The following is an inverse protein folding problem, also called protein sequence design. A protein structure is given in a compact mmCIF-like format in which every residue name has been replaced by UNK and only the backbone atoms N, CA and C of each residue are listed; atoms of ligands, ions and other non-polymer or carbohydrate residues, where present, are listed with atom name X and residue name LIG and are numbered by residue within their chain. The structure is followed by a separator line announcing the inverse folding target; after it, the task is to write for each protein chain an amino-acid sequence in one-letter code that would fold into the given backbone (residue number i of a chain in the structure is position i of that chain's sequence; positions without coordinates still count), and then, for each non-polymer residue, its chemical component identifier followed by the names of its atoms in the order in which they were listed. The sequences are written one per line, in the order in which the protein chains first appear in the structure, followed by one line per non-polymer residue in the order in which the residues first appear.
data_IF_943237239188
#
_entry.id   IF_943237239188
#
_cell.length_a   1.000
_cell.length_b   1.000
_cell.length_c   1.000
_cell.angle_alpha   90.00
_cell.angle_beta   90.00
_cell.angle_gamma   90.00
#
_symmetry.space_group_name_H-M   'P 1'
#
loop_
_entity.id
_entity.type
_entity.pdbx_description
1 polymer ?
#
# COMPACT_ATOMS: atom_id res chain seq x y z
N UNK A 1 6.50 21.72 -0.52
CA UNK A 1 7.41 21.71 0.80
C UNK A 1 8.53 20.91 1.10
N UNK A 2 9.99 21.50 1.51
CA UNK A 2 10.96 20.69 1.41
C UNK A 2 12.23 21.09 0.65
N UNK A 3 12.12 22.06 0.17
CA UNK A 3 13.31 22.64 -0.34
C UNK A 3 14.14 22.93 0.20
N UNK A 4 15.75 22.02 0.24
CA UNK A 4 16.81 22.28 0.60
C UNK A 4 16.98 23.41 -0.18
N UNK A 5 17.96 24.49 0.68
CA UNK A 5 18.83 25.39 -0.08
C UNK A 5 19.88 24.75 -0.78
N UNK A 6 20.47 25.55 -2.25
CA UNK A 6 21.40 24.76 -2.82
C UNK A 6 22.78 24.78 -1.95
N UNK A 7 23.50 25.72 -0.80
CA UNK A 7 24.34 25.45 -0.84
C UNK A 7 24.52 24.38 0.47
N UNK A 8 23.65 23.69 0.68
CA UNK A 8 23.64 22.04 1.93
C UNK A 8 23.15 21.19 0.80
N UNK A 9 22.50 21.53 -0.09
CA UNK A 9 22.61 20.41 -1.01
C UNK A 9 23.78 19.60 -1.78
N UNK A 10 24.62 20.22 -2.04
CA UNK A 10 26.05 20.72 -2.75
C UNK A 10 26.97 19.73 -2.01
N UNK A 11 26.77 19.81 -0.56
CA UNK A 11 27.69 19.15 0.36
C UNK A 11 27.44 17.51 0.45
N UNK A 12 26.14 16.94 -0.33
CA UNK A 12 25.93 15.55 -0.55
C UNK A 12 26.50 14.80 -1.94
N UNK A 13 27.39 14.12 -1.14
CA UNK A 13 28.39 13.35 -2.26
C UNK A 13 27.70 12.63 -3.10
N UNK A 14 26.14 12.09 -2.59
CA UNK A 14 25.43 10.98 -3.19
C UNK A 14 23.60 11.54 -3.33
N UNK A 15 23.51 11.76 -4.42
CA UNK A 15 22.14 12.02 -4.57
C UNK A 15 21.41 10.84 -5.25
N UNK A 16 20.18 9.87 -4.62
CA UNK A 16 19.43 8.57 -4.87
C UNK A 16 17.87 9.71 -4.51
N UNK A 17 17.60 9.70 -5.31
CA UNK A 17 16.13 9.83 -6.03
C UNK A 17 15.16 8.37 -5.95
N UNK A 18 14.51 8.37 -5.01
CA UNK A 18 13.67 7.43 -5.14
C UNK A 18 12.32 7.82 -5.84
N UNK A 19 12.29 6.45 -6.83
CA UNK A 19 11.18 6.32 -7.76
C UNK A 19 10.44 5.85 -6.78
N UNK A 20 8.50 5.85 -7.41
CA UNK A 20 7.66 5.16 -6.95
C UNK A 20 7.83 3.49 -7.97
N UNK A 21 7.47 2.73 -6.80
CA UNK A 21 7.48 1.19 -7.15
C UNK A 21 6.29 1.31 -7.86
N UNK A 22 6.59 0.02 -8.62
CA UNK A 22 5.85 -0.72 -9.52
C UNK A 22 4.99 -1.85 -9.11
N UNK A 23 3.77 -2.29 -9.76
CA UNK A 23 2.97 -2.71 -9.01
C UNK A 23 3.57 -3.91 -8.35
N UNK A 24 4.23 -4.67 -9.65
CA UNK A 24 5.13 -6.19 -8.81
C UNK A 24 6.21 -6.28 -7.96
N UNK A 25 6.38 -5.04 -7.73
CA UNK A 25 7.58 -4.62 -6.74
C UNK A 25 6.72 -4.61 -5.40
N UNK A 26 5.33 -3.73 -5.62
CA UNK A 26 4.67 -3.67 -4.24
C UNK A 26 3.66 -5.30 -4.01
N UNK A 27 3.37 -5.92 -5.10
CA UNK A 27 2.56 -7.19 -4.78
C UNK A 27 4.12 -8.05 -3.72
N UNK A 28 5.20 -7.72 -4.30
CA UNK A 28 6.15 -8.60 -3.01
C UNK A 28 6.20 -7.81 -1.94
N UNK A 29 5.92 -7.02 -1.85
CA UNK A 29 6.11 -6.36 -0.50
C UNK A 29 5.19 -6.50 0.03
N UNK A 30 4.08 -6.47 -0.32
CA UNK A 30 2.70 -6.71 0.31
C UNK A 30 2.71 -8.41 0.73
N UNK A 31 3.16 -9.18 0.22
CA UNK A 31 3.07 -10.52 0.04
C UNK A 31 4.37 -10.96 1.25
N UNK A 32 5.57 -10.23 1.08
CA UNK A 32 6.18 -10.59 2.34
C UNK A 32 6.06 -9.99 3.79
N UNK A 33 5.28 -8.77 3.73
CA UNK A 33 4.94 -8.30 4.59
C UNK A 33 3.31 -9.48 5.31
N UNK A 34 3.03 -9.56 4.61
CA UNK A 34 2.11 -10.73 4.87
C UNK A 34 2.83 -11.91 6.16
N UNK A 35 3.48 -12.36 5.69
CA UNK A 35 4.45 -13.70 5.65
C UNK A 35 4.67 -13.40 7.14
N UNK A 36 5.53 -12.03 7.29
CA UNK A 36 6.29 -11.33 8.60
C UNK A 36 5.38 -11.22 9.74
N UNK A 37 3.97 -11.09 9.15
CA UNK A 37 2.56 -10.85 10.13
C UNK A 37 1.90 -11.93 10.47
N UNK A 38 2.58 -13.18 9.95
CA UNK A 38 1.51 -14.71 9.68
C UNK A 38 0.32 -14.21 9.25
N UNK A 39 0.14 -13.43 8.27
CA UNK A 39 -1.35 -12.67 7.95
C UNK A 39 -1.28 -13.90 6.55
N UNK A 40 -2.61 -14.75 6.18
CA UNK A 40 -2.98 -15.51 5.31
C UNK A 40 -3.05 -14.74 4.09
N UNK A 41 -2.54 -14.62 3.28
CA UNK A 41 -3.26 -13.69 1.79
C UNK A 41 -2.71 -14.83 0.54
N UNK A 42 -3.40 -14.58 -0.40
CA UNK A 42 -3.34 -15.34 -1.84
C UNK A 42 -2.97 -14.31 -2.63
N UNK A 43 -2.37 -14.08 -4.03
CA UNK A 43 -1.78 -13.21 -5.24
C UNK A 43 -2.44 -12.66 -5.46
N UNK A 44 -3.82 -12.75 -5.43
CA UNK A 44 -4.83 -12.12 -6.22
C UNK A 44 -4.97 -10.85 -5.13
N UNK A 45 -4.97 -11.04 -3.94
CA UNK A 45 -5.51 -10.14 -2.67
C UNK A 45 -4.37 -9.20 -2.57
N UNK A 46 -3.04 -9.89 -2.21
CA UNK A 46 -2.17 -8.81 -2.70
C UNK A 46 -1.94 -7.97 -3.67
N UNK A 47 -2.32 -8.51 -5.11
CA UNK A 47 -2.46 -7.48 -5.84
C UNK A 47 -3.62 -6.23 -6.35
N UNK A 48 -4.48 -6.54 -5.34
CA UNK A 48 -5.67 -5.52 -5.63
C UNK A 48 -5.06 -4.59 -4.07
N UNK A 49 -4.53 -4.88 -3.25
CA UNK A 49 -4.01 -4.54 -2.18
C UNK A 49 -2.70 -3.18 -3.04
N UNK A 50 -1.76 -3.65 -3.90
CA UNK A 50 -0.76 -3.04 -4.52
C UNK A 50 -1.18 -2.46 -5.77
N UNK A 51 -2.57 -2.58 -6.23
CA UNK A 51 -2.87 -1.37 -6.80
C UNK A 51 -3.67 -0.62 -6.51
N UNK A 52 -4.22 -0.41 -5.35
CA UNK A 52 -4.32 0.68 -4.54
C UNK A 52 -3.39 1.47 -3.90
N UNK A 53 -2.28 0.76 -4.07
CA UNK A 53 -1.38 1.51 -3.10
C UNK A 53 -0.40 2.98 -3.62
N UNK A 54 -0.62 3.19 -4.53
CA UNK A 54 -0.57 4.56 -5.02
C UNK A 54 1.49 4.37 -5.38
N UNK A 55 1.88 3.38 -5.97
CA UNK A 55 3.50 3.08 -5.79
C UNK A 55 4.37 3.48 -4.65
N UNK A 56 3.59 3.48 -3.51
CA UNK A 56 4.20 4.15 -2.14
C UNK A 56 3.71 2.25 -1.53
N UNK A 57 4.81 1.80 -0.76
CA UNK A 57 4.75 1.20 0.46
C UNK A 57 4.63 0.93 1.77
N UNK A 58 4.64 2.73 1.94
CA UNK A 58 3.96 2.96 3.32
C UNK A 58 2.56 2.50 3.10
N UNK A 59 1.89 2.96 2.10
CA UNK A 59 0.34 2.96 1.82
C UNK A 59 0.17 1.44 1.78
N UNK A 60 0.82 0.46 0.82
CA UNK A 60 0.52 -0.70 0.64
C UNK A 60 0.22 -1.66 2.26
N UNK A 61 1.67 -1.08 3.34
CA UNK A 61 1.48 -1.72 4.52
C UNK A 61 0.61 -0.99 5.41
N UNK A 62 -0.22 -0.37 5.21
CA UNK A 62 -1.31 0.21 5.53
C UNK A 62 -2.80 -0.01 6.02
N UNK A 63 -2.84 -0.53 4.39
CA UNK A 63 -3.69 -1.00 3.91
C UNK A 63 -3.77 -2.42 3.84
N UNK A 64 -3.00 -2.93 3.97
CA UNK A 64 -2.21 -4.95 4.45
C UNK A 64 -3.33 -5.22 5.95
N UNK A 65 -2.76 -4.10 6.69
CA UNK A 65 -3.05 -4.52 8.03
C UNK A 65 -4.58 -4.10 8.32
N UNK A 66 -5.45 -2.99 7.83
CA UNK A 66 -6.66 -2.60 7.76
C UNK A 66 -7.27 -3.96 7.07
N UNK A 67 -7.07 -4.30 5.96
CA UNK A 67 -7.64 -5.48 5.22
C UNK A 67 -7.68 -6.78 5.99
N UNK A 68 -6.41 -6.99 6.06
CA UNK A 68 -6.18 -8.13 7.51
C UNK A 68 -7.51 -8.15 8.68
N UNK A 69 -7.76 -6.63 9.94
CA UNK A 69 -8.70 -6.80 10.56
C UNK A 69 -9.75 -7.19 10.01
N UNK A 70 -10.74 -6.74 9.09
CA UNK A 70 -11.39 -6.91 8.26
C UNK A 70 -11.44 -8.26 7.63
N UNK A 71 -10.47 -9.10 7.42
CA UNK A 71 -10.85 -10.66 6.68
C UNK A 71 -10.89 -11.29 7.90
N UNK A 72 -10.21 -11.13 9.32
CA UNK A 72 -10.31 -11.70 10.85
C UNK A 72 -11.95 -11.75 10.90
N UNK A 73 -12.67 -10.12 10.71
CA UNK A 73 -14.54 -10.28 11.42
C UNK A 73 -15.34 -10.55 10.46
N UNK A 74 -14.70 -10.53 9.11
CA UNK A 74 -16.00 -10.80 8.08
C UNK A 74 -15.48 -12.02 7.42
N UNK A 75 -14.16 -12.67 7.21
CA UNK A 75 -14.20 -13.83 6.49
C UNK A 75 -13.10 -14.69 7.26
N UNK A 76 -12.84 -15.68 6.69
CA UNK A 76 -11.96 -16.77 7.09
C UNK A 76 -10.48 -16.35 7.68
N UNK A 77 -10.09 -15.10 7.63
CA UNK A 77 -8.96 -14.68 8.04
C UNK A 77 -7.86 -14.47 6.83
N UNK A 78 -8.45 -14.78 5.72
CA UNK A 78 -7.54 -15.44 4.66
C UNK A 78 -8.09 -13.93 3.71
N UNK A 79 -6.63 -13.26 3.54
CA UNK A 79 -7.11 -12.30 2.34
C UNK A 79 -7.29 -12.26 1.08
N UNK A 80 -8.46 -12.87 0.23
CA UNK A 80 -8.78 -12.61 -0.99
C UNK A 80 -9.05 -11.51 -1.78
N UNK A 81 -8.76 -11.18 -2.95
CA UNK A 81 -9.26 -10.26 -4.02
C UNK A 81 -10.61 -10.08 -3.70
N UNK A 82 -11.64 -10.38 -3.03
CA UNK A 82 -12.97 -10.02 -2.95
C UNK A 82 -13.21 -9.31 -1.35
N UNK A 83 -12.12 -10.34 -0.34
CA UNK A 83 -12.71 -9.21 0.72
C UNK A 83 -11.71 -8.24 1.03
N UNK A 84 -10.56 -8.20 -0.03
CA UNK A 84 -9.44 -6.60 -0.29
C UNK A 84 -10.33 -5.85 -0.93
N UNK A 85 -11.57 -6.08 -2.19
CA UNK A 85 -11.95 -4.97 -2.66
C UNK A 85 -13.27 -4.92 -1.30
N UNK A 86 -13.64 -5.55 -1.17
CA UNK A 86 -15.05 -5.16 0.04
C UNK A 86 -14.56 -4.22 1.00
N UNK A 87 -13.24 -4.73 1.65
CA UNK A 87 -12.44 -4.16 2.74
C UNK A 87 -12.09 -2.53 2.55
N UNK A 88 -11.44 -2.03 1.19
CA UNK A 88 -11.19 -1.26 0.72
C UNK A 88 -11.95 -0.42 0.09
N UNK A 89 -12.85 -0.89 -0.29
CA UNK A 89 -14.65 0.18 -0.49
C UNK A 89 -15.17 0.47 0.69
N UNK A 90 -14.82 -0.49 1.47
CA UNK A 90 -15.81 0.18 2.75
C UNK A 90 -15.00 1.22 3.61
N UNK A 91 -13.41 1.32 3.20
CA UNK A 91 -12.87 2.43 3.52
C UNK A 91 -12.79 3.65 2.73
N UNK A 92 -13.38 3.51 2.11
CA UNK A 92 -13.88 4.60 0.89
C UNK A 92 -12.42 4.67 -0.24
N UNK A 93 -11.57 3.91 -0.46
CA UNK A 93 -10.89 4.12 -1.31
C UNK A 93 -11.16 3.41 -2.35
N UNK A 94 -10.99 4.02 -3.51
CA UNK A 94 -11.70 3.87 -4.49
C UNK A 94 -10.12 2.86 -5.74
N UNK A 95 -10.50 2.21 -6.66
CA UNK A 95 -10.08 1.59 -7.56
C UNK A 95 -8.81 2.38 -8.00
N UNK A 96 -8.44 3.41 -7.84
CA UNK A 96 -7.22 4.41 -7.99
C UNK A 96 -6.40 4.22 -6.91
N UNK A 97 -6.73 4.06 -5.68
CA UNK A 97 -6.35 4.10 -4.37
C UNK A 97 -6.59 5.48 -3.38
N UNK A 98 -7.58 6.17 -4.16
CA UNK A 98 -7.82 7.79 -3.87
C UNK A 98 -9.09 7.16 -2.67
N UNK A 99 -8.67 8.10 -1.41
CA UNK A 99 -9.61 8.08 -0.69
C UNK A 99 -10.42 9.63 -0.11
N UNK A 100 -11.19 9.43 0.97
CA UNK A 100 -12.36 10.48 0.74
C UNK A 100 -11.22 12.00 1.17
N UNK A 101 -10.21 12.48 1.41
CA UNK A 101 -9.44 13.47 1.79
C UNK A 101 -8.75 13.67 0.04
N UNK A 102 -8.11 12.64 -0.52
CA UNK A 102 -7.80 12.68 -1.65
C UNK A 102 -9.11 13.55 -2.84
N UNK A 103 -10.13 12.93 -2.67
CA UNK A 103 -11.25 13.76 -3.50
C UNK A 103 -11.58 15.01 -3.28
N UNK A 104 -11.34 15.08 -2.14
CA UNK A 104 -11.78 16.79 -1.73
C UNK A 104 -11.08 18.28 -2.22
N UNK A 105 -9.74 17.54 -2.52
CA UNK A 105 -8.60 18.21 -2.73
C UNK A 105 -8.93 19.23 -4.31
#
# INVERSE_FOLDING_TARGET
AGALAAPLRDRFGIINRLEYYKQPELEFIVTRAAEILNIGIVSTGASEIARRSRGTPRIANRLLKRVRDFAQVIGDGVITQDIADDALQRLYIDKEGLDRIDRRV
#
